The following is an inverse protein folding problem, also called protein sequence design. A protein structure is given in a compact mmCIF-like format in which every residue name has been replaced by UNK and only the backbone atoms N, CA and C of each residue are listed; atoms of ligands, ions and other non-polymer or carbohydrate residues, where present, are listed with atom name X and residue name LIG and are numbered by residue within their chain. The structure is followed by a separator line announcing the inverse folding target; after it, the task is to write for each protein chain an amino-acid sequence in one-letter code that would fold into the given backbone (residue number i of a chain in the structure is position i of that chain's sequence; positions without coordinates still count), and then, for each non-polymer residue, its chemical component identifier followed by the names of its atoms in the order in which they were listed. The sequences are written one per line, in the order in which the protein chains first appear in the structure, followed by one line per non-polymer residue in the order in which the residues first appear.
data_IF_912866542046
#
_entry.id   IF_912866542046
#
_cell.length_a   1.000
_cell.length_b   1.000
_cell.length_c   1.000
_cell.angle_alpha   90.00
_cell.angle_beta   90.00
_cell.angle_gamma   90.00
#
_symmetry.space_group_name_H-M   'P 1'
#
loop_
_entity.id
_entity.type
_entity.pdbx_description
1 polymer ?
#
# COMPACT_ATOMS: atom_id res chain seq x y z
N UNK A 1 11.18 7.89 -8.48
CA UNK A 1 10.41 8.22 -9.85
C UNK A 1 9.26 9.07 -10.36
N UNK A 2 8.55 9.09 -8.88
CA UNK A 2 7.53 10.13 -8.21
C UNK A 2 7.49 11.33 -8.92
N UNK A 3 8.92 11.98 -8.24
CA UNK A 3 9.20 13.42 -8.34
C UNK A 3 9.28 14.15 -10.06
N UNK A 4 9.22 12.77 -10.99
CA UNK A 4 9.22 12.86 -12.38
C UNK A 4 8.54 13.52 -13.03
N UNK A 5 7.12 12.57 -12.42
CA UNK A 5 5.62 13.11 -13.01
C UNK A 5 5.00 14.02 -12.83
N UNK A 6 5.28 15.03 -11.31
CA UNK A 6 4.77 15.85 -10.97
C UNK A 6 5.67 16.98 -11.30
N UNK A 7 6.58 16.96 -11.72
CA UNK A 7 7.35 18.38 -12.92
C UNK A 7 6.18 18.14 -13.87
N UNK A 8 6.51 16.91 -14.81
CA UNK A 8 5.65 17.39 -16.33
C UNK A 8 4.06 17.80 -16.19
N UNK A 9 3.36 17.13 -15.46
CA UNK A 9 2.04 18.65 -14.54
C UNK A 9 2.23 19.61 -14.65
N UNK A 10 2.97 20.27 -13.79
CA UNK A 10 3.21 21.47 -13.20
C UNK A 10 3.58 22.35 -14.65
N UNK A 11 4.18 21.84 -15.71
CA UNK A 11 4.88 22.24 -16.69
C UNK A 11 3.57 22.66 -17.65
N UNK A 12 3.03 21.43 -17.67
CA UNK A 12 1.79 21.54 -18.79
C UNK A 12 0.37 22.46 -18.22
N UNK A 13 0.50 22.93 -17.17
CA UNK A 13 -0.45 23.79 -16.49
C UNK A 13 -0.10 25.28 -16.70
N UNK A 14 1.24 25.74 -16.69
CA UNK A 14 1.85 27.07 -16.91
C UNK A 14 1.55 27.90 -18.26
N UNK A 15 1.12 27.01 -19.00
CA UNK A 15 1.14 28.16 -20.06
C UNK A 15 -0.22 28.34 -21.29
N UNK A 16 -1.36 27.52 -20.52
CA UNK A 16 -2.85 28.00 -21.21
C UNK A 16 -2.98 29.33 -20.44
N UNK A 17 -2.50 30.52 -20.53
CA UNK A 17 -2.83 31.67 -20.32
C UNK A 17 -3.35 32.57 -21.50
N UNK A 18 -3.56 31.76 -22.61
CA UNK A 18 -4.26 33.00 -23.70
C UNK A 18 -5.15 32.51 -24.66
N UNK A 19 -6.35 32.36 -24.73
CA UNK A 19 -7.05 32.81 -25.73
C UNK A 19 -7.71 31.24 -26.50
N UNK A 20 -8.98 31.01 -26.84
CA UNK A 20 -9.90 30.11 -27.56
C UNK A 20 -9.29 28.89 -26.95
N UNK A 21 -8.38 28.23 -26.65
CA UNK A 21 -8.24 26.59 -26.51
C UNK A 21 -8.79 25.77 -25.33
N UNK A 22 -9.70 26.46 -24.76
CA UNK A 22 -10.32 26.12 -23.77
C UNK A 22 -11.25 24.99 -23.04
N UNK A 23 -11.96 24.88 -24.31
CA UNK A 23 -12.92 23.58 -24.21
C UNK A 23 -11.87 22.25 -24.74
N UNK A 24 -11.00 22.51 -25.62
CA UNK A 24 -10.19 21.33 -26.07
C UNK A 24 -9.36 20.73 -24.99
N UNK A 25 -8.99 21.72 -24.51
CA UNK A 25 -7.65 21.56 -23.01
C UNK A 25 -8.40 20.65 -22.20
N UNK A 26 -9.93 21.54 -22.07
CA UNK A 26 -10.86 20.87 -20.91
C UNK A 26 -10.88 19.36 -20.98
N UNK A 27 -11.74 18.99 -22.17
CA UNK A 27 -12.04 17.72 -22.50
C UNK A 27 -10.52 16.86 -22.70
N UNK A 28 -9.68 16.94 -22.71
CA UNK A 28 -8.47 16.38 -22.70
C UNK A 28 -7.21 16.15 -21.46
N UNK A 29 -7.93 17.29 -20.99
CA UNK A 29 -7.80 17.24 -19.23
C UNK A 29 -8.22 15.99 -18.55
N UNK A 30 -9.48 16.26 -18.51
CA UNK A 30 -10.02 14.99 -18.00
C UNK A 30 -10.10 13.76 -18.30
N UNK A 31 -10.03 13.53 -19.74
CA UNK A 31 -9.50 12.25 -20.44
C UNK A 31 -8.09 11.63 -19.67
N UNK A 32 -7.10 12.45 -19.20
CA UNK A 32 -5.88 12.08 -19.32
C UNK A 32 -5.97 11.76 -17.66
N UNK A 33 -6.77 12.51 -16.87
CA UNK A 33 -6.98 12.16 -15.10
C UNK A 33 -8.10 10.61 -15.07
N UNK A 34 -8.64 10.47 -16.08
CA UNK A 34 -9.70 9.19 -15.96
C UNK A 34 -8.61 8.11 -16.35
N UNK A 35 -7.77 8.30 -17.05
CA UNK A 35 -6.75 6.90 -17.42
C UNK A 35 -5.66 6.76 -16.72
N UNK A 36 -4.98 8.29 -15.59
CA UNK A 36 -4.38 8.13 -14.56
C UNK A 36 -5.05 7.11 -13.68
N UNK A 37 -6.15 7.57 -12.94
CA UNK A 37 -7.15 6.55 -12.16
C UNK A 37 -7.06 5.06 -12.28
N UNK A 38 -7.27 5.05 -13.76
CA UNK A 38 -7.57 3.46 -14.34
C UNK A 38 -6.15 2.63 -14.00
N UNK A 39 -5.29 3.45 -14.56
CA UNK A 39 -3.84 2.49 -14.35
C UNK A 39 -3.38 2.23 -13.29
N UNK A 40 -3.71 3.40 -11.83
CA UNK A 40 -3.46 3.26 -10.73
C UNK A 40 -4.34 2.14 -10.52
N UNK A 41 -5.80 1.79 -10.49
CA UNK A 41 -6.49 0.79 -9.87
C UNK A 41 -5.95 -0.38 -10.36
N UNK A 42 -5.70 -0.68 -11.18
CA UNK A 42 -5.13 -1.74 -11.86
C UNK A 42 -3.65 -2.19 -11.40
N UNK A 43 -2.89 -1.39 -11.05
CA UNK A 43 -1.13 -1.54 -10.51
C UNK A 43 -1.82 -1.89 -9.09
N UNK A 44 -2.80 -0.82 -8.11
CA UNK A 44 -3.01 -1.36 -7.01
C UNK A 44 -3.70 -2.91 -7.06
N UNK A 45 -4.12 -3.35 -8.38
CA UNK A 45 -5.00 -4.95 -7.72
C UNK A 45 -3.78 -5.23 -8.18
N UNK A 46 -2.83 -5.57 -9.12
CA UNK A 46 -1.71 -6.77 -9.82
C UNK A 46 -0.98 -6.70 -8.65
N UNK A 47 -0.57 -5.34 -7.57
CA UNK A 47 0.23 -5.42 -6.18
C UNK A 47 -0.38 -5.88 -5.38
N UNK A 48 -1.78 -6.04 -5.33
CA UNK A 48 -2.62 -6.99 -4.19
C UNK A 48 -2.38 -8.51 -4.55
N UNK A 49 -2.71 -8.84 -6.09
CA UNK A 49 -2.67 -10.44 -6.70
C UNK A 49 -0.94 -11.08 -6.24
N UNK A 50 -0.30 -10.36 -6.74
CA UNK A 50 1.08 -10.42 -6.19
C UNK A 50 1.38 -10.67 -4.94
N UNK A 51 1.10 -10.11 -3.85
CA UNK A 51 0.99 -10.32 -2.30
C UNK A 51 1.13 -12.18 -1.86
N UNK A 52 1.92 -12.52 -1.11
CA UNK A 52 1.79 -14.16 -0.75
C UNK A 52 1.26 -13.97 0.74
N UNK A 53 0.29 -14.74 1.15
CA UNK A 53 -0.46 -15.11 2.56
C UNK A 53 0.48 -15.45 3.30
N UNK A 54 1.59 -14.99 4.27
CA UNK A 54 2.33 -15.94 4.82
C UNK A 54 2.08 -16.01 6.17
N UNK A 55 1.34 -17.26 6.78
CA UNK A 55 0.76 -17.49 8.23
C UNK A 55 2.04 -17.91 9.02
N UNK A 56 1.71 -17.56 10.46
CA UNK A 56 2.78 -17.72 11.07
C UNK A 56 1.90 -17.65 12.51
N UNK A 57 2.05 -18.74 13.28
CA UNK A 57 1.89 -18.52 15.12
C UNK A 57 2.97 -18.55 15.58
N UNK A 58 3.73 -18.16 15.55
CA UNK A 58 5.48 -17.58 16.42
C UNK A 58 5.69 -16.35 15.32
N UNK A 59 5.99 -15.41 16.09
CA UNK A 59 6.88 -13.84 15.72
C UNK A 59 7.82 -14.18 15.25
N UNK A 60 8.68 -15.18 16.14
CA UNK A 60 10.29 -15.53 15.43
C UNK A 60 10.28 -16.18 14.05
N UNK A 61 9.30 -17.21 13.76
CA UNK A 61 8.98 -17.06 12.29
C UNK A 61 8.55 -16.52 11.22
N UNK A 62 7.91 -14.97 11.50
CA UNK A 62 7.89 -14.87 11.05
C UNK A 62 8.93 -13.92 9.37
N UNK A 63 10.60 -14.25 10.38
CA UNK A 63 11.16 -13.53 10.02
C UNK A 63 11.70 -14.10 9.22
N UNK A 64 12.07 -15.82 8.90
CA UNK A 64 12.42 -16.73 8.65
C UNK A 64 11.22 -17.01 7.18
N UNK A 65 10.00 -16.79 7.48
CA UNK A 65 9.43 -17.30 6.06
C UNK A 65 8.58 -16.49 5.64
N UNK A 66 8.17 -15.14 5.83
CA UNK A 66 8.05 -13.98 5.51
C UNK A 66 8.76 -12.74 4.58
N UNK A 67 9.22 -12.46 3.56
CA UNK A 67 9.31 -11.40 2.93
C UNK A 67 8.50 -10.23 2.86
N UNK A 68 9.44 -8.93 2.67
CA UNK A 68 9.03 -7.44 2.80
C UNK A 68 7.89 -7.46 1.52
N UNK A 69 7.19 -7.10 2.71
CA UNK A 69 5.72 -6.86 0.93
C UNK A 69 5.00 -7.39 1.32
N UNK A 70 5.29 -8.86 1.84
CA UNK A 70 3.72 -10.33 1.92
C UNK A 70 3.05 -9.69 3.44
N UNK A 71 1.53 -10.44 3.03
CA UNK A 71 0.62 -10.33 4.14
C UNK A 71 0.88 -11.46 5.01
N UNK A 72 1.17 -10.70 6.19
CA UNK A 72 1.20 -11.80 7.10
C UNK A 72 0.49 -11.63 7.79
N UNK A 73 0.14 -13.10 8.35
CA UNK A 73 -1.41 -13.35 9.10
C UNK A 73 -0.52 -14.11 10.52
N UNK A 74 -0.38 -13.43 11.55
CA UNK A 74 -0.13 -13.64 12.66
C UNK A 74 -1.16 -14.32 13.68
N UNK A 75 -1.45 -16.17 14.03
CA UNK A 75 -2.57 -16.40 14.76
C UNK A 75 -1.87 -17.67 15.96
N UNK A 76 -1.72 -16.88 17.19
CA UNK A 76 -1.08 -17.59 18.45
C UNK A 76 -1.48 -18.92 18.24
N UNK A 77 -0.76 -20.15 18.86
CA UNK A 77 -1.51 -21.26 19.20
C UNK A 77 -2.65 -21.00 20.72
N UNK A 78 -2.41 -20.26 21.50
CA UNK A 78 -3.24 -19.33 22.67
C UNK A 78 -3.48 -17.92 22.93
N UNK A 79 -4.38 -18.03 22.93
CA UNK A 79 -5.02 -16.37 23.34
C UNK A 79 -5.50 -16.38 24.28
N UNK A 80 -6.12 -14.40 24.66
CA UNK A 80 -5.96 -14.69 25.38
C UNK A 80 -5.72 -12.91 26.24
N UNK A 81 -3.83 -13.07 25.43
CA UNK A 81 -3.54 -12.09 26.15
C UNK A 81 -3.71 -10.44 25.46
N UNK A 82 -4.29 -9.68 25.66
CA UNK A 82 -5.08 -8.79 24.46
C UNK A 82 -3.29 -7.56 24.12
N UNK A 83 -2.85 -7.45 24.60
CA UNK A 83 -1.93 -6.73 24.33
C UNK A 83 -1.09 -7.58 23.39
N UNK A 84 -1.02 -9.17 23.20
CA UNK A 84 0.13 -9.29 22.50
C UNK A 84 -0.22 -9.71 21.11
N UNK A 85 -1.16 -9.56 20.62
CA UNK A 85 -1.19 -8.86 19.31
C UNK A 85 -0.74 -7.50 18.58
N UNK A 86 -1.13 -6.42 19.54
CA UNK A 86 -0.10 -5.18 19.56
C UNK A 86 1.04 -5.04 19.45
N UNK A 87 1.76 -5.88 20.71
CA UNK A 87 3.26 -6.31 20.47
C UNK A 87 3.50 -7.27 18.66
N UNK A 88 3.29 -8.09 18.75
CA UNK A 88 3.53 -8.57 17.55
C UNK A 88 3.49 -7.67 16.25
N UNK A 89 2.16 -6.63 16.19
CA UNK A 89 2.23 -5.65 15.32
C UNK A 89 3.40 -5.14 15.15
N UNK A 90 3.84 -4.54 16.49
CA UNK A 90 4.73 -3.22 16.42
C UNK A 90 6.48 -3.92 16.36
N UNK A 91 6.51 -5.12 16.35
CA UNK A 91 7.57 -5.85 15.23
C UNK A 91 7.18 -6.32 14.11
N UNK A 92 6.39 -7.00 13.77
CA UNK A 92 6.78 -7.50 12.06
C UNK A 92 5.60 -6.62 11.68
N UNK A 93 4.72 -5.33 11.47
CA UNK A 93 3.76 -4.61 10.67
C UNK A 93 4.23 -3.37 10.09
N UNK A 94 4.27 -3.45 8.73
CA UNK A 94 4.37 -1.94 8.07
C UNK A 94 3.16 -0.77 8.49
N UNK A 95 3.91 -0.15 9.23
CA UNK A 95 2.74 0.96 9.42
C UNK A 95 2.58 2.13 8.49
N UNK A 96 3.15 2.25 7.23
CA UNK A 96 2.39 2.67 6.37
C UNK A 96 1.62 1.90 5.93
N UNK A 97 0.95 1.25 5.81
CA UNK A 97 -0.02 0.00 5.43
C UNK A 97 -0.87 0.02 6.48
N UNK A 98 -1.99 -0.36 6.22
CA UNK A 98 -3.75 -0.63 7.02
C UNK A 98 -2.71 -2.33 7.78
N UNK A 99 -3.42 -2.55 9.41
CA UNK A 99 -3.44 -3.32 10.07
C UNK A 99 -4.28 -3.58 10.66
N UNK A 100 -4.87 -4.61 10.63
CA UNK A 100 -6.03 -5.44 11.17
C UNK A 100 -5.61 -6.48 12.35
N UNK A 101 -6.73 -6.33 13.38
CA UNK A 101 -6.43 -7.20 14.67
C UNK A 101 -7.64 -7.25 15.08
N UNK A 102 -7.55 -8.47 16.14
CA UNK A 102 -8.22 -8.78 17.18
C UNK A 102 -7.82 -9.10 18.82
N UNK A 103 -8.06 -9.48 19.29
CA UNK A 103 -7.80 -10.48 20.52
C UNK A 103 -7.17 -11.67 20.46
N UNK A 104 -7.19 -12.30 19.09
CA UNK A 104 -6.48 -13.64 18.42
C UNK A 104 -5.70 -13.67 17.44
N UNK A 105 -5.57 -12.67 16.46
CA UNK A 105 -4.51 -12.41 15.26
C UNK A 105 -4.32 -10.87 15.14
N UNK A 106 -3.20 -10.62 14.11
CA UNK A 106 -2.95 -9.77 13.76
C UNK A 106 -3.10 -9.88 12.05
N UNK A 107 -3.31 -9.43 10.87
CA UNK A 107 -3.21 -9.17 9.71
C UNK A 107 -2.50 -7.88 9.19
N UNK A 108 -1.21 -7.68 8.71
CA UNK A 108 -0.90 -6.95 7.98
C UNK A 108 0.33 -7.19 7.05
N UNK A 109 0.85 -6.20 6.32
CA UNK A 109 2.19 -6.49 5.70
C UNK A 109 3.22 -6.44 6.06
N UNK A 110 4.11 -7.61 6.15
CA UNK A 110 5.18 -7.60 6.53
C UNK A 110 6.55 -6.76 6.24
N UNK A 111 7.23 -6.34 7.21
CA UNK A 111 8.76 -5.47 7.27
C UNK A 111 9.65 -6.37 8.00
N UNK A 112 10.85 -6.39 7.70
CA UNK A 112 12.10 -7.01 8.57
C UNK A 112 12.68 -5.47 9.01
N UNK A 113 12.05 -4.49 8.82
CA UNK A 113 13.29 -3.12 9.50
C UNK A 113 13.14 -3.04 10.78
N UNK A 114 12.30 -3.81 11.97
CA UNK A 114 12.52 -3.74 13.22
C UNK A 114 13.15 -5.36 14.14
N UNK A 115 13.18 -6.10 13.10
CA UNK A 115 14.17 -7.90 13.58
C UNK A 115 15.51 -7.80 13.53
#
# INVERSE_FOLDING_TARGET
MLKKLLYKVLLFTGFTASIGVGVYAANFISNIEAEAAKNIEVQVKSDLENRKLCTVSDASKAYLNCSDGDIVLFTPERWGNEQFPIKIAAYICNFDKPIVHNKSAVACVFTSARG
#
